data_IF_209680407160
#
_entry.id   IF_209680407160
#
_cell.length_a   1.000
_cell.length_b   1.000
_cell.length_c   1.000
_cell.angle_alpha   90.00
_cell.angle_beta   90.00
_cell.angle_gamma   90.00
#
_symmetry.space_group_name_H-M   'P 1'
#
loop_
_entity.id
_entity.type
_entity.pdbx_description
1 polymer ?
#
# COMPACT_ATOMS: atom_id res chain seq x y z
N UNK A 1 7.81 -13.75 2.08
CA UNK A 1 6.01 -14.87 2.82
C UNK A 1 5.16 -13.71 2.16
N UNK A 2 4.61 -14.68 1.56
CA UNK A 2 2.59 -13.54 1.45
C UNK A 2 1.48 -14.79 1.80
N UNK A 3 0.70 -14.75 1.95
CA UNK A 3 -0.49 -15.14 2.13
C UNK A 3 -1.44 -15.77 0.94
N UNK A 4 -1.57 -16.81 0.34
CA UNK A 4 -2.36 -17.44 -0.76
C UNK A 4 -3.75 -17.89 -0.13
N UNK A 5 -4.79 -16.79 -0.04
CA UNK A 5 -6.58 -17.89 0.57
C UNK A 5 -7.06 -17.93 -0.98
N UNK A 6 -7.53 -19.30 -0.80
CA UNK A 6 -8.79 -19.72 -2.11
C UNK A 6 -7.87 -19.33 -3.44
N UNK A 7 -7.05 -20.64 -3.19
CA UNK A 7 -6.00 -20.23 -4.59
C UNK A 7 -6.76 -21.32 -6.07
N UNK A 8 -8.21 -21.49 -5.71
CA UNK A 8 -8.71 -21.90 -7.01
C UNK A 8 -9.80 -21.09 -7.67
N UNK A 9 -9.94 -19.94 -7.08
CA UNK A 9 -10.28 -19.12 -7.87
C UNK A 9 -9.53 -18.11 -8.41
N UNK A 10 -10.19 -18.11 -9.87
CA UNK A 10 -9.79 -16.52 -10.69
C UNK A 10 -9.94 -15.39 -10.51
N UNK A 11 -10.80 -14.90 -9.46
CA UNK A 11 -11.07 -13.49 -9.17
C UNK A 11 -10.03 -13.28 -7.87
N UNK A 12 -8.73 -12.26 -8.33
CA UNK A 12 -7.73 -12.07 -7.64
C UNK A 12 -7.92 -11.16 -7.02
N UNK A 13 -7.39 -10.76 -5.96
CA UNK A 13 -7.37 -9.44 -5.09
C UNK A 13 -5.98 -9.24 -4.60
N UNK A 14 -4.98 -8.63 -5.21
CA UNK A 14 -4.17 -8.25 -4.01
C UNK A 14 -3.81 -7.06 -3.25
N UNK A 15 -3.16 -7.42 -2.10
CA UNK A 15 -3.59 -6.45 -0.91
C UNK A 15 -2.10 -6.02 -0.61
N UNK A 16 -1.66 -4.70 -1.14
CA UNK A 16 -0.30 -4.45 -0.90
C UNK A 16 -0.11 -3.66 0.27
N UNK A 17 0.53 -4.10 1.37
CA UNK A 17 0.57 -2.83 2.74
C UNK A 17 1.60 -2.12 2.54
N UNK A 18 1.87 -1.23 3.15
CA UNK A 18 2.95 -0.33 3.44
C UNK A 18 3.56 0.02 4.72
N UNK A 19 4.55 0.98 5.08
CA UNK A 19 5.41 1.23 6.03
C UNK A 19 4.20 1.62 7.26
N UNK A 20 4.72 1.34 8.34
CA UNK A 20 5.57 -0.37 8.77
C UNK A 20 4.81 -1.50 9.00
N UNK A 21 3.34 -1.27 8.64
CA UNK A 21 2.89 -2.22 9.03
C UNK A 21 3.46 -3.91 7.87
N UNK A 22 2.33 -4.60 7.97
CA UNK A 22 2.94 -5.89 6.91
C UNK A 22 1.48 -6.77 6.55
N UNK A 23 1.27 -7.88 5.93
CA UNK A 23 -0.20 -8.47 5.52
C UNK A 23 -1.14 -8.70 6.75
N UNK A 24 -0.64 -8.71 8.16
CA UNK A 24 -1.36 -8.48 9.25
C UNK A 24 -1.95 -7.14 9.17
N UNK A 25 -2.30 -6.76 8.43
CA UNK A 25 -2.97 -5.34 8.29
C UNK A 25 -4.34 -5.53 7.73
N UNK A 26 -4.39 -6.36 7.26
CA UNK A 26 -5.37 -7.39 5.87
C UNK A 26 -6.33 -8.44 7.03
N UNK A 27 -5.84 -8.73 8.10
CA UNK A 27 -6.44 -10.04 8.67
C UNK A 27 -8.05 -9.80 8.76
N UNK A 28 -8.87 -8.50 8.88
CA UNK A 28 -10.63 -8.39 9.02
C UNK A 28 -10.81 -7.88 8.06
N UNK A 29 -9.65 -8.01 6.52
CA UNK A 29 -10.38 -7.58 5.40
C UNK A 29 -10.54 -9.16 4.57
N UNK A 30 -9.53 -10.14 4.41
CA UNK A 30 -9.51 -11.12 3.70
C UNK A 30 -10.56 -12.46 3.93
N UNK A 31 -10.86 -12.41 5.64
CA UNK A 31 -12.32 -13.56 5.65
C UNK A 31 -13.43 -13.31 4.61
N UNK A 32 -13.78 -11.44 4.91
CA UNK A 32 -14.76 -11.22 3.85
C UNK A 32 -15.23 -11.69 2.46
N UNK A 33 -13.56 -11.14 1.91
CA UNK A 33 -13.19 -11.28 0.21
C UNK A 33 -12.94 -13.00 0.05
N UNK A 34 -12.91 -13.80 0.83
CA UNK A 34 -12.69 -15.37 0.57
C UNK A 34 -14.13 -16.31 0.63
N UNK A 35 -14.60 -15.88 1.40
CA UNK A 35 -16.30 -15.99 1.93
C UNK A 35 -16.96 -15.46 0.28
N UNK A 36 -16.75 -13.93 0.06
CA UNK A 36 -17.42 -14.06 -1.28
C UNK A 36 -16.52 -14.57 -2.54
N UNK A 37 -15.28 -15.60 -2.23
CA UNK A 37 -15.45 -16.83 -3.24
C UNK A 37 -14.30 -16.00 -4.21
N UNK A 38 -13.62 -14.92 -3.52
CA UNK A 38 -12.08 -14.37 -4.25
C UNK A 38 -10.74 -15.44 -3.69
N UNK A 39 -9.88 -15.49 -4.78
CA UNK A 39 -8.45 -15.52 -4.22
C UNK A 39 -7.66 -14.66 -3.34
N UNK A 40 -7.51 -14.49 -2.28
CA UNK A 40 -6.42 -13.32 -1.87
C UNK A 40 -5.62 -13.49 -1.76
N UNK A 41 -4.35 -12.22 -2.44
CA UNK A 41 -2.60 -12.56 -2.26
C UNK A 41 -2.27 -11.13 -1.61
N UNK A 42 -1.76 -11.71 -0.41
CA UNK A 42 -1.15 -10.57 0.53
C UNK A 42 0.15 -10.39 0.83
N UNK A 43 1.05 -10.50 0.26
CA UNK A 43 2.79 -10.78 0.96
C UNK A 43 2.98 -9.36 1.36
N UNK A 44 4.14 -9.91 2.27
CA UNK A 44 4.87 -9.32 3.22
C UNK A 44 6.13 -8.63 1.88
N UNK A 45 6.05 -7.85 2.28
CA UNK A 45 7.06 -6.57 1.45
C UNK A 45 8.22 -7.22 2.36
N UNK A 46 9.42 -7.19 1.18
CA UNK A 46 11.18 -7.58 2.00
C UNK A 46 11.41 -6.31 2.80
N UNK A 47 11.87 -6.72 3.81
CA UNK A 47 12.15 -5.75 5.12
C UNK A 47 10.91 -5.90 6.43
N UNK A 48 10.01 -6.44 5.39
CA UNK A 48 8.46 -6.35 6.66
C UNK A 48 8.03 -7.92 6.70
N UNK A 49 6.56 -8.29 7.58
CA UNK A 49 6.72 -8.98 8.41
C UNK A 49 7.33 -10.39 8.58
N UNK A 50 6.73 -11.57 7.44
CA UNK A 50 7.85 -12.86 7.64
C UNK A 50 8.69 -12.68 6.85
N UNK A 51 9.12 -11.77 5.55
CA UNK A 51 9.84 -11.94 4.98
C UNK A 51 11.38 -11.29 5.27
N UNK A 52 12.25 -11.73 4.28
CA UNK A 52 13.61 -11.18 4.53
C UNK A 52 14.00 -10.06 5.10
N UNK A 53 15.01 -10.08 5.38
CA UNK A 53 15.07 -8.49 6.31
C UNK A 53 16.47 -7.96 5.99
N UNK A 54 17.24 -7.58 5.15
CA UNK A 54 18.52 -6.77 4.90
C UNK A 54 18.70 -5.81 6.11
N UNK A 55 19.83 -5.44 6.67
CA UNK A 55 20.50 -4.77 7.80
C UNK A 55 20.89 -3.82 7.31
N UNK A 56 21.57 -3.75 6.08
CA UNK A 56 21.89 -2.45 5.59
C UNK A 56 20.46 -1.73 4.79
N UNK A 57 20.54 -0.50 4.76
CA UNK A 57 18.92 0.18 4.35
C UNK A 57 19.72 0.34 2.87
N UNK A 58 20.74 0.63 2.64
CA UNK A 58 21.23 0.74 0.95
C UNK A 58 20.96 -0.17 0.51
N UNK A 59 20.59 -1.42 0.83
CA UNK A 59 19.55 -2.24 0.45
C UNK A 59 18.07 -2.41 -0.16
N UNK A 60 17.76 -1.51 0.55
CA UNK A 60 16.35 -0.92 0.23
C UNK A 60 16.42 0.16 -1.10
N UNK A 61 15.71 -0.18 -2.16
CA UNK A 61 15.21 1.18 -2.96
C UNK A 61 14.58 0.82 -3.35
N UNK A 62 13.65 2.04 -3.87
CA UNK A 62 11.93 1.91 -4.75
C UNK A 62 12.50 0.78 -6.04
N UNK A 63 12.87 0.95 -7.04
CA UNK A 63 13.26 0.11 -8.05
C UNK A 63 13.82 -1.58 -7.31
N UNK A 64 14.30 -1.85 -6.27
CA UNK A 64 14.61 -3.03 -5.67
C UNK A 64 12.89 -3.51 -5.20
N UNK A 65 12.10 -3.08 -4.38
CA UNK A 65 10.72 -3.07 -4.24
C UNK A 65 9.98 -3.81 -5.07
N UNK A 66 9.57 -2.85 -5.96
CA UNK A 66 9.35 -2.94 -7.21
C UNK A 66 9.74 -4.44 -8.24
N UNK A 67 11.12 -4.80 -8.35
CA UNK A 67 11.55 -5.38 -8.72
C UNK A 67 10.73 -7.03 -8.02
N UNK A 68 11.39 -6.84 -6.25
CA UNK A 68 10.79 -8.91 -6.15
C UNK A 68 9.42 -8.23 -5.74
N UNK A 69 8.75 -7.38 -5.64
CA UNK A 69 7.43 -7.78 -5.78
C UNK A 69 6.72 -8.02 -7.19
N UNK A 70 7.48 -7.76 -8.14
CA UNK A 70 6.69 -8.14 -9.69
C UNK A 70 7.50 -9.84 -9.71
N UNK A 71 8.60 -9.62 -8.99
CA UNK A 71 9.56 -11.27 -9.86
C UNK A 71 7.76 -11.97 -8.82
N UNK A 72 7.48 -12.16 -7.47
CA UNK A 72 6.06 -13.14 -6.93
C UNK A 72 5.52 -12.92 -7.43
N UNK A 73 4.81 -11.68 -8.23
CA UNK A 73 3.51 -11.34 -9.08
C UNK A 73 3.78 -12.83 -9.93
N UNK A 74 4.87 -12.50 -11.02
CA UNK A 74 5.19 -13.00 -12.12
C UNK A 74 5.10 -14.87 -11.85
N UNK A 75 5.69 -15.21 -10.60
CA UNK A 75 5.92 -16.41 -10.55
C UNK A 75 4.79 -17.00 -10.20
N UNK A 76 3.70 -15.96 -9.54
CA UNK A 76 2.41 -16.79 -9.47
C UNK A 76 1.20 -16.91 -10.59
N UNK A 77 1.91 -16.49 -11.35
CA UNK A 77 1.22 -15.99 -12.94
C UNK A 77 -0.10 -15.42 -12.76
N UNK A 78 -0.77 -14.27 -11.89
CA UNK A 78 -1.56 -13.66 -11.55
C UNK A 78 -1.89 -12.92 -12.93
N UNK A 79 -3.10 -13.06 -12.83
CA UNK A 79 -4.52 -12.43 -13.87
C UNK A 79 -5.38 -11.69 -13.13
N UNK A 80 -5.99 -11.22 -13.80
CA UNK A 80 -7.71 -10.66 -13.70
C UNK A 80 -7.76 -10.07 -12.06
N UNK A 81 -6.60 -8.99 -11.86
CA UNK A 81 -6.64 -8.92 -10.54
C UNK A 81 -7.41 -7.74 -10.43
N UNK A 82 -7.62 -7.54 -8.90
CA UNK A 82 -8.42 -6.12 -8.74
C UNK A 82 -6.67 -5.99 -7.22
N UNK A 83 -6.56 -4.58 -7.84
CA UNK A 83 -5.21 -4.22 -7.12
C UNK A 83 -5.99 -2.99 -5.38
N UNK A 84 -5.69 -3.40 -4.38
CA UNK A 84 -5.56 -2.68 -3.22
C UNK A 84 -4.64 -2.54 -3.09
N UNK A 85 -4.42 -1.25 -3.51
CA UNK A 85 -2.66 -0.17 -3.08
C UNK A 85 -3.05 0.90 -2.22
N UNK A 86 -2.56 0.49 -0.84
CA UNK A 86 -2.32 1.69 -0.02
C UNK A 86 -0.88 1.96 0.66
N UNK A 87 -0.50 3.20 0.92
CA UNK A 87 1.06 3.64 1.09
C UNK A 87 1.92 3.33 0.94
N UNK A 88 2.99 2.75 0.41
CA UNK A 88 3.96 2.01 -0.23
C UNK A 88 3.75 1.03 -0.96
N UNK A 89 2.54 -0.02 -0.34
CA UNK A 89 1.37 -0.68 -1.58
C UNK A 89 0.96 -0.04 -2.96
N UNK A 90 0.73 1.12 -2.69
CA UNK A 90 0.16 2.23 -3.77
C UNK A 90 1.99 2.30 -4.56
N UNK A 91 2.97 2.92 -3.99
CA UNK A 91 3.87 3.15 -4.83
C UNK A 91 4.44 2.13 -5.81
N UNK A 92 4.71 1.05 -5.01
CA UNK A 92 5.17 -0.69 -5.38
C UNK A 92 3.92 -0.45 -6.74
N UNK A 93 2.54 -0.94 -5.92
CA UNK A 93 1.49 -1.45 -7.08
C UNK A 93 1.02 -0.65 -8.38
N UNK A 94 0.94 0.72 -7.66
CA UNK A 94 0.57 1.25 -8.81
C UNK A 94 1.69 1.18 -10.66
N UNK A 95 2.92 1.16 -9.46
CA UNK A 95 4.05 1.02 -11.04
C UNK A 95 4.05 -0.60 -11.80
N UNK A 96 3.87 -1.39 -10.65
CA UNK A 96 3.23 -3.01 -10.92
C UNK A 96 2.21 -2.96 -12.16
N UNK A 97 0.88 -2.13 -11.39
CA UNK A 97 -0.15 -2.04 -12.70
C UNK A 97 0.49 -1.36 -14.16
N UNK A 98 1.03 -0.25 -14.20
CA UNK A 98 1.76 0.06 -15.49
C UNK A 98 2.78 -0.40 -16.36
N UNK A 99 3.42 -1.46 -15.60
CA UNK A 99 4.10 -2.04 -16.10
C UNK A 99 3.30 -3.03 -16.98
N UNK A 100 2.36 -3.93 -16.42
CA UNK A 100 1.18 -4.92 -17.01
C UNK A 100 -0.12 -4.69 -17.22
N UNK A 101 -0.60 -3.55 -17.39
CA UNK A 101 -2.31 -2.87 -17.18
C UNK A 101 -3.03 -4.18 -17.76
N UNK A 102 -2.60 -4.66 -18.52
CA UNK A 102 -4.01 -5.93 -19.02
C UNK A 102 -4.33 -6.77 -17.77
N UNK A 103 -3.30 -7.39 -16.68
CA UNK A 103 -3.73 -8.24 -15.84
C UNK A 103 -4.62 -7.80 -14.56
N UNK A 104 -4.85 -6.36 -14.71
CA UNK A 104 -5.45 -6.02 -14.13
C UNK A 104 -6.68 -5.52 -14.38
N UNK A 105 -7.91 -6.23 -13.64
CA UNK A 105 -9.43 -5.69 -13.98
C UNK A 105 -9.96 -4.80 -12.90
N UNK A 106 -9.09 -3.91 -12.11
CA UNK A 106 -9.45 -3.04 -11.09
C UNK A 106 -8.72 -2.26 -10.09
N UNK A 107 -8.96 -1.22 -10.23
CA UNK A 107 -7.69 -0.55 -8.88
C UNK A 107 -8.50 0.11 -7.59
N UNK A 108 -8.31 -0.49 -6.63
CA UNK A 108 -8.44 0.72 -5.08
C UNK A 108 -7.21 1.38 -4.97
N UNK A 109 -7.15 2.85 -4.61
CA UNK A 109 -6.42 3.63 -3.92
C UNK A 109 -6.77 4.17 -2.41
N UNK A 110 -5.86 3.40 -1.71
CA UNK A 110 -6.70 3.81 -0.25
C UNK A 110 -5.23 4.54 0.28
N UNK A 111 -5.53 5.94 0.52
CA UNK A 111 -4.35 6.86 1.38
C UNK A 111 -2.91 6.70 0.33
N UNK A 112 -2.68 6.66 -0.46
CA UNK A 112 -1.79 6.62 -1.45
C UNK A 112 -1.27 7.66 -2.64
N UNK A 113 -0.34 7.90 -2.90
CA UNK A 113 0.07 7.88 -4.46
C UNK A 113 1.10 7.78 -5.36
N UNK A 114 1.26 8.34 -6.32
CA UNK A 114 2.21 8.53 -7.26
C UNK A 114 3.24 9.71 -7.60
N UNK A 115 4.30 9.84 -6.77
CA UNK A 115 4.60 11.05 -6.06
C UNK A 115 5.59 11.46 -7.55
N UNK A 116 5.90 12.56 -7.89
CA UNK A 116 6.68 12.77 -9.22
C UNK A 116 7.78 14.17 -8.97
N UNK A 117 8.10 14.15 -7.60
CA UNK A 117 8.76 15.45 -7.08
C UNK A 117 8.10 16.63 -7.40
N UNK A 118 7.20 17.07 -6.75
CA UNK A 118 6.97 18.20 -6.32
C UNK A 118 6.92 18.88 -5.28
N UNK A 119 7.47 17.59 -4.24
CA UNK A 119 6.85 18.32 -3.01
C UNK A 119 6.62 16.91 -2.36
N UNK A 120 6.23 17.79 -1.01
CA UNK A 120 5.52 16.02 -0.15
C UNK A 120 4.14 17.40 1.34
N UNK A 121 3.24 17.12 1.09
CA UNK A 121 2.61 17.38 2.28
C UNK A 121 3.02 17.47 3.58
N UNK A 122 2.65 18.85 4.54
CA UNK A 122 3.17 18.70 5.98
C UNK A 122 2.87 17.52 6.52
N UNK A 123 2.35 16.95 6.91
CA UNK A 123 1.94 15.57 7.55
C UNK A 123 3.20 14.53 6.91
N UNK A 124 3.25 14.42 5.92
CA UNK A 124 4.60 13.57 5.51
C UNK A 124 5.63 14.22 5.76
N UNK A 125 6.01 15.20 5.98
CA UNK A 125 7.19 15.83 6.26
C UNK A 125 7.46 15.58 7.35
N UNK A 126 6.35 15.95 8.43
CA UNK A 126 6.59 15.56 9.93
C UNK A 126 6.90 13.78 9.97
N UNK A 127 6.19 13.49 9.07
CA UNK A 127 6.43 11.51 9.34
C UNK A 127 8.09 11.00 9.05
N UNK A 128 8.39 11.82 7.92
CA UNK A 128 9.61 12.10 7.51
C UNK A 128 10.74 11.65 8.63
N UNK A 129 10.34 13.34 9.51
CA UNK A 129 11.45 13.83 9.81
C UNK A 129 11.37 12.53 11.81
N UNK A 130 9.82 12.56 11.64
CA UNK A 130 10.11 11.58 12.85
C UNK A 130 10.61 10.17 12.99
N UNK A 131 10.70 9.32 11.45
CA UNK A 131 10.94 8.34 11.05
C UNK A 131 12.75 7.94 11.62
N UNK A 132 12.98 9.49 11.13
CA UNK A 132 14.45 9.22 11.04
C UNK A 132 15.62 9.67 12.45
N UNK A 133 14.41 10.57 13.32
CA UNK A 133 15.18 11.24 14.60
C UNK A 133 14.53 10.22 15.64
N UNK A 134 13.44 9.70 15.83
CA UNK A 134 13.00 8.58 16.77
C UNK A 134 13.70 7.62 17.21
N UNK A 135 14.02 7.36 18.67
CA UNK A 135 15.63 6.64 18.87
C UNK A 135 14.67 4.42 18.88
N UNK A 136 13.07 5.14 19.96
CA UNK A 136 12.04 3.75 19.50
C UNK A 136 11.26 3.64 18.15
N UNK A 137 11.79 3.15 17.56
CA UNK A 137 11.11 3.22 16.33
C UNK A 137 10.35 2.19 16.64
N UNK A 138 8.64 2.20 17.24
CA UNK A 138 8.00 1.09 17.65
C UNK A 138 6.69 1.09 16.61
N UNK A 139 7.17 0.33 15.57
CA UNK A 139 6.05 0.06 14.56
C UNK A 139 4.83 -0.08 14.85
N UNK A 140 4.26 -1.03 15.78
CA UNK A 140 2.61 -1.21 16.30
C UNK A 140 2.55 0.09 16.87
N UNK A 141 2.74 1.11 17.85
CA UNK A 141 2.54 2.30 18.27
C UNK A 141 2.25 3.15 16.79
N UNK A 142 3.22 3.11 16.12
CA UNK A 142 3.06 4.10 14.99
C UNK A 142 1.69 3.41 14.20
N UNK A 143 1.15 2.14 14.11
CA UNK A 143 -0.06 1.85 13.38
C UNK A 143 -1.24 2.09 14.29
N UNK A 144 -0.83 2.40 15.62
CA UNK A 144 -2.16 2.87 16.93
C UNK A 144 -2.25 4.17 16.59
N UNK A 145 -1.05 4.72 16.40
CA UNK A 145 -1.15 6.40 16.09
C UNK A 145 -2.05 6.94 14.78
N UNK A 146 -1.46 6.31 14.05
CA UNK A 146 -2.57 6.28 12.50
C UNK A 146 -3.54 5.64 12.59
N UNK A 147 -3.86 4.96 13.47
CA UNK A 147 -5.34 4.33 13.16
C UNK A 147 -6.82 5.40 13.99
N UNK A 148 -8.02 5.53 13.61
CA UNK A 148 -8.67 6.20 14.57
C UNK A 148 -9.30 5.69 15.25
N UNK A 149 -9.22 3.55 15.47
CA UNK A 149 -9.55 3.13 16.37
C UNK A 149 -8.73 2.75 17.17
N UNK A 150 -8.89 2.54 18.40
CA UNK A 150 -7.57 2.15 19.88
C UNK A 150 -7.30 0.47 19.08
N UNK A 151 -5.97 0.39 18.89
CA UNK A 151 -5.41 -1.13 18.85
C UNK A 151 -5.51 -1.62 20.19
N UNK A 152 -6.09 -2.74 20.56
CA UNK A 152 -5.46 -3.72 22.02
C UNK A 152 -3.78 -3.92 22.27
N UNK A 153 -3.43 -4.39 23.42
CA UNK A 153 -1.85 -4.06 23.00
C UNK A 153 -1.54 -5.50 22.23
N UNK A 154 -2.24 -6.39 22.17
CA UNK A 154 -2.53 -8.04 21.51
C UNK A 154 -2.22 -7.55 19.75
N UNK A 155 -2.76 -6.42 19.36
CA UNK A 155 -3.02 -5.78 17.89
C UNK A 155 -1.40 -5.45 18.01
N UNK A 156 -0.98 -4.39 18.78
CA UNK A 156 0.09 -3.42 18.91
C UNK A 156 1.08 -4.54 18.37
N UNK A 157 1.39 -5.67 19.71
CA UNK A 157 2.08 -6.46 19.72
C UNK A 157 2.70 -7.44 18.38
N UNK A 158 1.54 -7.73 17.95
CA UNK A 158 1.26 -8.70 16.55
C UNK A 158 2.35 -7.18 15.63
N UNK A 159 1.95 -6.38 15.51
CA UNK A 159 2.64 -5.62 14.57
C UNK A 159 4.22 -5.12 15.13
N UNK A 160 4.94 -5.34 16.18
CA UNK A 160 5.91 -5.43 16.28
C UNK A 160 6.33 -6.94 16.28
N UNK A 161 5.66 -7.46 16.49
CA UNK A 161 6.56 -9.12 16.13
C UNK A 161 7.62 -9.37 14.93
N UNK A 162 7.21 -8.92 14.00
CA UNK A 162 8.26 -8.81 12.96
C UNK A 162 9.52 -8.36 13.11
N UNK A 163 9.66 -7.29 14.08
CA UNK A 163 10.80 -6.26 14.43
C UNK A 163 11.37 -6.63 15.80
N UNK A 164 12.34 -7.68 16.13
CA UNK A 164 12.60 -7.99 17.31
C UNK A 164 13.85 -7.40 18.04
N UNK A 165 14.32 -6.38 17.27
CA UNK A 165 15.56 -5.14 17.54
C UNK A 165 15.21 -4.26 16.60
N UNK A 166 16.51 -3.24 16.54
CA UNK A 166 16.43 -2.47 15.65
C UNK A 166 17.19 -2.32 14.14
N UNK A 167 17.99 -3.57 14.50
CA UNK A 167 18.42 -4.20 12.84
C UNK A 167 17.71 -4.68 11.92
N UNK A 168 16.56 -5.38 12.44
CA UNK A 168 15.20 -5.67 11.76
C UNK A 168 14.27 -4.26 11.47
N UNK A 169 14.68 -3.00 11.56
CA UNK A 169 13.97 -1.88 11.38
C UNK A 169 14.56 -1.37 10.44
N UNK A 170 15.72 -1.82 9.65
CA UNK A 170 16.19 -1.02 8.42
C UNK A 170 15.66 -0.59 7.28
N UNK A 171 14.66 -1.71 7.02
CA UNK A 171 13.27 -1.49 5.76
C UNK A 171 12.57 -0.60 5.85
N UNK A 172 11.86 -0.39 7.43
CA UNK A 172 10.96 0.50 7.95
C UNK A 172 11.81 2.37 8.31
N UNK A 173 12.77 1.90 8.42
CA UNK A 173 14.12 3.34 8.49
C UNK A 173 13.99 3.99 7.02
N UNK A 174 13.88 3.09 6.37
CA UNK A 174 14.53 3.35 4.71
C UNK A 174 13.43 4.02 3.95
N UNK A 175 12.29 3.22 4.33
CA UNK A 175 11.01 3.56 3.31
C UNK A 175 10.75 5.06 2.93
N UNK A 176 10.43 5.67 4.10
CA UNK A 176 10.38 7.38 4.06
C UNK A 176 11.31 8.24 3.56
N UNK A 177 12.47 7.63 3.43
CA UNK A 177 13.77 8.57 2.84
C UNK A 177 13.40 8.12 0.72
N UNK A 178 12.95 6.86 0.73
CA UNK A 178 12.94 6.34 -0.56
C UNK A 178 11.44 7.01 -1.78
N UNK A 179 10.93 8.01 -0.61
CA UNK A 179 9.76 8.86 -1.49
C UNK A 179 10.18 9.75 -2.10
N UNK A 180 9.53 9.82 -3.82
CA UNK A 180 10.83 10.71 -4.70
C UNK A 180 9.30 12.03 -4.58
N UNK A 181 10.07 12.83 -3.80
CA UNK A 181 9.54 14.20 -3.21
C UNK A 181 10.29 15.16 -3.88
N UNK A 182 11.56 15.27 -4.37
CA UNK A 182 12.26 15.62 -4.93
C UNK A 182 12.50 15.59 -6.63
N UNK A 183 12.46 16.90 -7.10
CA UNK A 183 12.68 16.39 -8.85
C UNK A 183 13.82 15.63 -9.21
N UNK A 184 14.81 15.68 -8.44
CA UNK A 184 16.65 14.93 -8.59
C UNK A 184 16.21 13.80 -7.86
N UNK A 185 14.97 13.08 -7.31
CA UNK A 185 15.10 11.77 -7.04
C UNK A 185 15.10 10.89 -8.51
N UNK A 186 15.78 9.73 -8.33
CA UNK A 186 16.12 8.82 -9.02
C UNK A 186 14.40 7.86 -9.99
N UNK A 187 13.31 8.30 -9.33
CA UNK A 187 12.57 7.32 -9.36
C UNK A 187 11.54 8.19 -10.33
N UNK A 188 11.40 9.59 -10.17
CA UNK A 188 10.79 10.80 -10.62
C UNK A 188 10.22 10.25 -12.54
N UNK A 189 11.44 10.04 -13.15
CA UNK A 189 11.21 9.38 -14.59
C UNK A 189 10.42 8.95 -14.25
N UNK A 190 10.49 7.29 -13.57
CA UNK A 190 10.03 6.35 -14.27
C UNK A 190 8.39 6.17 -13.43
N UNK A 191 7.99 7.09 -12.84
CA UNK A 191 6.57 7.99 -11.94
C UNK A 191 6.08 8.19 -12.83
N UNK A 192 6.48 9.58 -13.64
CA UNK A 192 5.93 10.40 -14.65
C UNK A 192 6.08 9.68 -15.65
N UNK A 193 6.22 8.69 -16.18
CA UNK A 193 5.80 7.49 -16.90
C UNK A 193 5.10 6.69 -16.70
N UNK A 194 4.56 6.18 -15.29
CA UNK A 194 3.54 5.42 -15.23
C UNK A 194 2.57 6.30 -14.93
N UNK A 195 2.45 7.72 -14.97
CA UNK A 195 1.39 8.15 -15.26
C UNK A 195 1.02 8.72 -16.37
N UNK A 196 1.73 8.49 -17.27
CA UNK A 196 0.96 8.39 -19.00
C UNK A 196 0.69 7.08 -19.14
N UNK A 197 0.61 5.51 -18.52
CA UNK A 197 -0.28 4.78 -18.49
C UNK A 197 -1.38 4.85 -17.61
N UNK A 198 -0.93 5.47 -16.44
CA UNK A 198 -2.51 5.59 -15.69
C UNK A 198 -3.48 6.61 -15.96
N UNK A 199 -2.85 7.61 -17.45
CA UNK A 199 -3.80 8.38 -17.80
C UNK A 199 -4.67 7.51 -18.58
N UNK A 200 -4.29 6.18 -19.33
CA UNK A 200 -5.17 5.58 -20.31
C UNK A 200 -6.09 4.50 -19.93
N UNK A 201 -5.96 4.38 -17.95
CA UNK A 201 -6.60 3.19 -17.76
C UNK A 201 -7.68 3.19 -17.64
N UNK A 202 -8.50 2.81 -18.46
CA UNK A 202 -9.96 2.62 -17.99
C UNK A 202 -10.79 1.57 -17.56
N UNK A 203 -10.46 0.61 -16.74
CA UNK A 203 -10.86 -0.35 -15.91
C UNK A 203 -11.48 0.40 -14.76
N UNK A 204 -12.34 -0.23 -14.13
CA UNK A 204 -13.25 0.37 -12.47
C UNK A 204 -11.73 1.18 -11.33
N UNK A 205 -11.57 2.29 -10.95
CA UNK A 205 -10.64 2.88 -10.20
C UNK A 205 -11.35 3.56 -9.25
N UNK A 206 -11.36 3.10 -7.98
CA UNK A 206 -11.52 4.16 -6.46
C UNK A 206 -11.08 4.23 -6.17
N UNK A 207 -10.99 5.17 -5.80
CA UNK A 207 -10.23 6.24 -4.48
C UNK A 207 -11.18 6.10 -2.87
N UNK A 208 -10.78 5.54 -1.64
CA UNK A 208 -10.80 5.47 -0.93
C UNK A 208 -9.95 5.95 0.27
N UNK A 209 -10.36 7.17 0.63
CA UNK A 209 -9.13 7.61 2.24
C UNK A 209 -9.80 8.15 2.92
N UNK A 210 -8.91 8.20 3.95
CA UNK A 210 -9.49 8.42 5.31
C UNK A 210 -9.38 10.09 5.53
N UNK A 211 -9.92 10.48 5.94
CA UNK A 211 -10.77 11.69 6.37
C UNK A 211 -9.38 12.66 7.46
N UNK A 212 -8.22 11.87 8.23
CA UNK A 212 -7.82 11.99 9.13
C UNK A 212 -6.27 11.70 8.90
N UNK A 213 -6.23 11.15 7.55
CA UNK A 213 -4.62 11.05 7.05
C UNK A 213 -3.86 12.37 5.87
N UNK A 214 -2.86 12.81 7.30
CA UNK A 214 -2.48 14.35 6.98
C UNK A 214 -1.29 13.87 6.02
N UNK A 215 -0.99 12.68 5.56
CA UNK A 215 0.32 12.54 4.14
C UNK A 215 0.04 12.32 3.89
N UNK A 216 -1.66 12.07 3.23
CA UNK A 216 -1.87 11.75 1.34
C UNK A 216 -3.26 12.47 1.42
N UNK A 217 -3.14 13.90 2.05
CA UNK A 217 -4.29 14.41 2.05
C UNK A 217 -4.40 15.25 0.01
N UNK A 218 -5.65 15.16 -0.30
CA UNK A 218 -5.74 15.41 -2.06
C UNK A 218 -5.00 14.84 -2.72
N UNK A 219 -4.92 13.81 -2.28
CA UNK A 219 -4.18 12.88 -3.62
C UNK A 219 -5.22 11.87 -4.26
N UNK A 220 -6.48 12.02 -3.53
CA UNK A 220 -7.61 11.14 -4.10
C UNK A 220 -8.21 12.01 -5.27
N UNK A 221 -8.14 13.56 -5.18
CA UNK A 221 -8.74 14.38 -6.39
C UNK A 221 -7.70 14.47 -7.84
N UNK A 222 -6.25 14.13 -7.69
CA UNK A 222 -5.72 14.01 -8.49
C UNK A 222 -5.65 12.18 -9.13
N UNK A 223 -5.75 11.25 -8.15
CA UNK A 223 -6.32 9.85 -8.63
C UNK A 223 -8.01 10.13 -9.66
N UNK A 224 -8.59 10.69 -8.81
CA UNK A 224 -10.05 10.78 -9.95
C UNK A 224 -10.31 11.50 -10.64
N UNK A 225 -9.10 12.53 -11.09
CA UNK A 225 -9.04 13.82 -12.38
C UNK A 225 -8.28 12.74 -13.18
N UNK A 226 -7.53 12.63 -13.15
CA UNK A 226 -6.42 11.78 -13.99
C UNK A 226 -6.72 10.35 -14.82
N UNK A 227 -7.36 9.47 -13.67
CA UNK A 227 -7.40 8.01 -14.02
C UNK A 227 -9.03 7.78 -14.84
N UNK A 228 -8.89 7.80 -16.18
CA UNK A 228 -10.36 7.50 -17.03
C UNK A 228 -10.94 6.69 -15.96
N UNK A 229 -10.73 5.55 -15.81
CA UNK A 229 -11.44 4.21 -14.94
C UNK A 229 -11.96 4.58 -13.67
N UNK A 230 -12.13 5.92 -12.73
CA UNK A 230 -12.16 6.85 -12.21
C UNK A 230 -13.86 6.93 -11.63
N UNK A 231 -13.88 7.75 -13.07
CA UNK A 231 -15.10 8.42 -14.32
C UNK A 231 -16.21 8.16 -13.42
N UNK A 232 -17.09 8.71 -12.19
CA UNK A 232 -18.80 7.85 -12.69
C UNK A 232 -18.79 7.18 -11.28
N UNK A 233 -17.36 6.51 -10.67
CA UNK A 233 -17.58 5.66 -9.58
C UNK A 233 -17.63 6.68 -8.47
N UNK A 234 -18.30 5.91 -7.19
CA UNK A 234 -18.70 6.32 -5.82
C UNK A 234 -17.39 6.35 -5.07
N UNK A 235 -16.83 7.45 -5.55
CA UNK A 235 -15.44 7.25 -4.17
C UNK A 235 -15.31 7.75 -2.89
N UNK A 236 -14.83 7.27 -2.04
CA UNK A 236 -14.82 7.46 -0.76
C UNK A 236 -14.24 8.06 0.11
N UNK A 237 -14.34 9.18 0.95
CA UNK A 237 -13.91 9.36 2.20
C UNK A 237 -14.67 9.07 3.59
N UNK A 238 -13.63 8.10 4.23
CA UNK A 238 -14.23 7.49 5.05
C UNK A 238 -13.71 8.13 6.79
N UNK A 239 -14.48 7.89 7.54
CA UNK A 239 -13.82 7.90 9.29
C UNK A 239 -12.72 7.10 9.56
N UNK A 240 -11.08 7.28 9.29
CA UNK A 240 -10.26 6.56 9.12
C UNK A 240 -8.83 7.40 8.95
N UNK A 241 -8.09 6.87 9.54
CA UNK A 241 -6.59 7.26 9.74
C UNK A 241 -5.97 7.02 8.96
N UNK A 242 -4.74 6.95 8.54
CA UNK A 242 -3.69 6.38 7.02
C UNK A 242 -3.94 4.89 7.48
N UNK A 243 -4.08 3.56 8.40
CA UNK A 243 -4.12 2.82 8.47
C UNK A 243 -5.92 2.50 8.15
N UNK A 244 -6.41 2.84 7.16
CA UNK A 244 -8.22 2.58 6.77
C UNK A 244 -8.62 1.23 7.36
N UNK A 245 -7.87 0.45 7.22
CA UNK A 245 -8.03 -0.84 6.92
C UNK A 245 -8.00 -1.52 8.40
N UNK A 246 -7.54 -0.50 9.39
CA UNK A 246 -8.16 -0.92 11.26
C UNK A 246 -9.06 -0.29 11.35
N UNK A 247 -9.63 0.62 10.48
CA UNK A 247 -11.03 1.47 11.34
C UNK A 247 -12.03 0.78 10.11
N UNK A 248 -12.29 0.43 9.13
CA UNK A 248 -13.62 0.55 8.04
C UNK A 248 -13.20 -0.68 7.26
N UNK A 249 -12.85 -2.00 7.89
CA UNK A 249 -12.28 -3.48 7.39
C UNK A 249 -13.78 -3.63 6.20
N UNK A 250 -14.69 -3.78 7.40
CA UNK A 250 -16.12 -4.13 6.22
C UNK A 250 -15.98 -3.44 4.99
N UNK A 251 -16.34 -2.01 5.33
CA UNK A 251 -16.80 -0.99 4.27
C UNK A 251 -15.42 -1.55 2.91
N UNK A 252 -14.21 -1.27 3.45
CA UNK A 252 -13.35 -1.19 2.36
C UNK A 252 -13.41 -3.23 1.48
N UNK A 253 -13.72 -3.75 2.45
CA UNK A 253 -14.24 -5.28 1.75
C UNK A 253 -15.47 -5.39 0.64
N UNK A 254 -16.32 -4.91 1.02
CA UNK A 254 -17.37 -4.44 -0.04
C UNK A 254 -17.34 -3.84 -1.09
N UNK A 255 -16.34 -2.43 -0.92
CA UNK A 255 -15.70 -1.94 -1.86
C UNK A 255 -14.95 -2.53 -2.91
N UNK A 256 -13.91 -3.56 -2.78
CA UNK A 256 -13.17 -4.53 -3.11
C UNK A 256 -14.35 -5.48 -4.05
N UNK A 257 -15.35 -5.79 -3.20
CA UNK A 257 -16.14 -7.44 -3.89
C UNK A 257 -16.58 -6.52 -5.10
N UNK A 258 -17.65 -5.26 -4.87
CA UNK A 258 -18.43 -4.71 -5.44
C UNK A 258 -17.61 -4.02 -6.44
N UNK A 259 -16.48 -3.94 -7.42
CA UNK A 259 -15.30 -2.75 -8.00
C UNK A 259 -15.85 -3.55 -9.49
N UNK A 260 -16.15 -4.72 -9.68
CA UNK A 260 -15.85 -5.64 -10.82
C UNK A 260 -16.76 -6.80 -10.67
#
# INVERSE_FOLDING_TARGET
>A
HYLDENPSSKDVVLLLHGEPSWCYLYRKIIPHLVEAGKRVIAPDLIGFGKSDKYKDKDAYTYANHIDWTSQLFDHLQLDNIILFAQDWGGLIGLRMLTAQPDKFSGLIVSNSGLPVGIGATEGFNQWLNYSQTVEDFNCGRIVYQGSMKKLDEAEIAAYNAPFPDETYKAGARAFPLLVPITDGHDQVKENKEAWEVLKTFSKPTLAIFGEYDMSFRDQDKYIIEKIPGAKGLNHRWIEAGHFSQENQPELIAKEIINLV
#
